data_IF_569623058327
#
_entry.id   IF_569623058327
#
_cell.length_a   1.000
_cell.length_b   1.000
_cell.length_c   1.000
_cell.angle_alpha   90.00
_cell.angle_beta   90.00
_cell.angle_gamma   90.00
#
_symmetry.space_group_name_H-M   'P 1'
#
loop_
_entity.id
_entity.type
_entity.pdbx_description
1 polymer ?
#
# COMPACT_ATOMS: atom_id res chain seq x y z
N UNK A 1 34.03 -10.08 3.42
CA UNK A 1 34.09 -8.65 3.52
C UNK A 1 32.46 -8.54 3.80
N UNK A 2 31.96 -8.19 4.91
CA UNK A 2 29.98 -7.99 5.08
C UNK A 2 30.13 -6.93 4.41
N UNK A 3 28.88 -7.28 3.26
CA UNK A 3 28.94 -5.54 2.47
C UNK A 3 27.49 -5.26 2.90
N UNK A 4 27.09 -5.67 4.20
CA UNK A 4 25.82 -5.40 4.67
C UNK A 4 26.13 -3.33 5.32
N UNK A 5 25.02 -2.64 5.32
CA UNK A 5 25.29 -1.66 5.47
C UNK A 5 25.25 -1.87 7.24
N UNK A 6 26.03 -1.37 7.87
CA UNK A 6 26.03 -0.86 9.19
C UNK A 6 25.24 -0.03 10.29
N UNK A 7 24.85 0.20 11.27
CA UNK A 7 23.70 1.08 12.00
C UNK A 7 24.42 2.51 11.69
N UNK A 8 25.80 2.41 12.11
CA UNK A 8 26.23 4.32 11.88
C UNK A 8 26.10 4.62 10.77
N UNK A 9 25.97 3.62 9.43
CA UNK A 9 25.73 4.41 8.38
C UNK A 9 24.42 4.64 7.53
N UNK A 10 23.54 3.52 8.31
CA UNK A 10 22.32 3.93 8.04
C UNK A 10 21.70 4.94 9.18
N UNK A 11 21.93 5.25 10.24
CA UNK A 11 21.53 6.91 10.69
C UNK A 11 21.99 7.55 10.15
N UNK A 12 23.37 7.53 9.49
CA UNK A 12 24.53 8.83 8.75
C UNK A 12 23.24 8.99 7.85
N UNK A 13 22.81 7.98 6.66
CA UNK A 13 22.02 8.37 5.75
C UNK A 13 20.30 8.82 6.16
N UNK A 14 19.99 8.71 7.16
CA UNK A 14 18.62 8.62 7.55
C UNK A 14 18.55 10.19 7.88
N UNK A 15 20.04 10.17 8.69
CA UNK A 15 19.78 11.79 8.59
C UNK A 15 19.68 12.77 7.54
N UNK A 16 20.62 12.09 6.33
CA UNK A 16 20.39 13.30 5.00
C UNK A 16 19.37 13.06 4.58
N UNK A 17 18.78 11.53 4.42
CA UNK A 17 17.51 11.81 4.02
C UNK A 17 16.19 12.52 4.71
N UNK A 18 16.48 12.52 5.87
CA UNK A 18 15.16 13.51 6.98
C UNK A 18 15.50 14.97 6.25
N UNK A 19 16.74 15.57 5.99
CA UNK A 19 17.18 16.77 5.53
C UNK A 19 16.56 17.31 4.19
N UNK A 20 17.09 16.08 3.81
CA UNK A 20 16.14 16.05 2.34
C UNK A 20 14.89 16.24 2.47
N UNK A 21 13.99 15.59 2.89
CA UNK A 21 12.46 15.77 2.80
C UNK A 21 12.10 16.81 3.72
N UNK A 22 12.69 17.56 4.39
CA UNK A 22 12.65 19.06 5.58
C UNK A 22 12.36 20.02 4.31
N UNK A 23 13.20 20.05 3.42
CA UNK A 23 13.38 20.79 1.95
C UNK A 23 12.34 20.50 1.45
N UNK A 24 12.14 19.02 0.97
CA UNK A 24 10.82 19.12 -0.25
C UNK A 24 9.49 19.56 0.51
N UNK A 25 9.17 19.48 1.71
CA UNK A 25 7.90 19.28 2.03
C UNK A 25 7.24 20.74 1.60
N UNK A 26 6.48 20.92 1.67
CA UNK A 26 5.14 22.18 1.24
C UNK A 26 4.51 22.60 2.51
N UNK A 27 4.35 24.05 2.45
CA UNK A 27 3.35 24.90 3.71
C UNK A 27 2.20 23.93 3.68
N UNK A 28 1.66 23.21 3.11
CA UNK A 28 0.00 22.87 2.77
C UNK A 28 0.43 21.46 3.57
N UNK A 29 1.82 20.47 3.39
CA UNK A 29 1.83 19.01 3.64
C UNK A 29 2.15 19.27 5.45
N UNK A 30 2.77 20.34 6.09
CA UNK A 30 2.74 20.40 7.05
C UNK A 30 1.48 20.57 7.98
N UNK A 31 0.95 21.37 7.30
CA UNK A 31 -0.60 21.46 8.03
C UNK A 31 -1.01 20.31 8.23
N UNK A 32 -1.15 19.25 6.92
CA UNK A 32 -1.68 17.93 7.34
C UNK A 32 -0.70 17.51 8.26
N UNK A 33 0.18 17.26 8.41
CA UNK A 33 1.05 16.29 9.45
C UNK A 33 0.51 16.77 11.06
N UNK A 34 0.39 18.11 11.22
CA UNK A 34 0.02 18.82 12.35
C UNK A 34 -1.54 18.31 12.93
N UNK A 35 -2.45 18.46 11.54
CA UNK A 35 -3.46 17.77 12.20
C UNK A 35 -3.75 16.13 12.40
N UNK A 36 -2.60 15.29 11.81
CA UNK A 36 -2.46 13.66 12.10
C UNK A 36 -1.80 13.68 13.13
N UNK A 37 -0.60 14.73 13.63
CA UNK A 37 0.12 14.94 15.40
C UNK A 37 -1.40 14.97 16.38
N UNK A 38 -2.42 15.89 15.84
CA UNK A 38 -3.35 16.04 16.77
C UNK A 38 -4.59 14.93 17.27
N UNK A 39 -4.69 14.47 15.76
CA UNK A 39 -5.51 13.23 15.81
C UNK A 39 -4.84 11.90 16.53
N UNK A 40 -3.19 11.63 16.56
CA UNK A 40 -2.66 11.16 17.14
C UNK A 40 -2.71 10.97 19.37
N UNK A 41 -2.93 12.01 19.09
CA UNK A 41 -3.06 12.65 20.71
C UNK A 41 -4.24 12.41 21.56
N UNK A 42 -5.00 12.71 20.51
CA UNK A 42 -6.86 12.32 20.53
C UNK A 42 -7.58 11.49 19.98
N UNK A 43 -7.43 10.16 20.71
CA UNK A 43 -8.22 9.15 19.75
C UNK A 43 -10.01 9.50 19.36
N UNK A 44 -10.92 10.17 20.53
CA UNK A 44 -11.48 10.46 19.95
C UNK A 44 -12.12 11.59 18.78
N UNK A 45 -10.93 12.34 18.18
CA UNK A 45 -10.92 13.36 17.19
C UNK A 45 -11.05 11.94 15.90
N UNK A 46 -10.13 11.32 15.59
CA UNK A 46 -10.11 9.97 14.77
C UNK A 46 -11.34 9.40 15.15
N UNK A 47 -11.88 8.73 16.30
CA UNK A 47 -13.51 8.18 15.89
C UNK A 47 -14.41 8.91 15.32
N UNK A 48 -14.64 10.48 15.32
CA UNK A 48 -15.10 11.09 15.28
C UNK A 48 -14.98 11.24 13.38
N UNK A 49 -13.70 11.28 12.96
CA UNK A 49 -13.54 11.36 11.49
C UNK A 49 -13.95 10.14 10.84
N UNK A 50 -13.82 9.10 11.39
CA UNK A 50 -14.04 7.80 11.17
C UNK A 50 -15.32 7.56 10.77
N UNK A 51 -16.50 7.95 12.39
CA UNK A 51 -17.50 8.01 11.92
C UNK A 51 -18.52 8.80 10.96
N UNK A 52 -17.58 10.08 10.57
CA UNK A 52 -18.29 10.87 9.61
C UNK A 52 -18.20 10.37 8.37
N UNK A 53 -17.04 9.87 8.10
CA UNK A 53 -16.22 9.16 6.49
C UNK A 53 -17.61 7.79 5.92
N UNK A 54 -17.81 7.03 7.65
CA UNK A 54 -18.55 5.90 7.04
C UNK A 54 -20.08 6.65 6.75
N UNK A 55 -20.72 7.05 7.78
CA UNK A 55 -22.15 7.91 8.15
C UNK A 55 -22.58 9.05 6.54
N UNK A 56 -21.35 9.43 6.53
CA UNK A 56 -21.63 10.44 5.26
C UNK A 56 -21.80 9.91 3.73
N UNK A 57 -20.94 8.47 3.56
CA UNK A 57 -21.05 8.13 2.47
C UNK A 57 -22.58 6.75 2.04
N UNK A 58 -23.33 6.57 3.42
CA UNK A 58 -23.69 5.61 3.57
C UNK A 58 -25.25 5.87 3.67
N UNK A 59 -25.59 7.15 4.19
CA UNK A 59 -26.73 7.76 4.28
C UNK A 59 -26.84 9.06 3.27
N UNK A 60 -27.99 8.57 2.35
CA UNK A 60 -28.20 9.38 0.95
C UNK A 60 -29.17 10.65 1.98
N UNK A 61 -30.36 10.31 2.81
CA UNK A 61 -31.22 10.99 3.09
C UNK A 61 -30.75 12.08 4.28
N UNK A 62 -30.52 13.59 3.57
CA UNK A 62 -30.26 14.73 4.06
C UNK A 62 -30.55 15.09 5.75
N UNK A 63 -31.96 14.69 5.88
CA UNK A 63 -31.78 14.80 6.91
C UNK A 63 -31.42 13.82 8.64
N UNK A 64 -31.74 12.84 7.86
CA UNK A 64 -31.04 11.61 8.65
C UNK A 64 -29.49 11.47 8.71
N UNK A 65 -28.90 12.24 7.82
CA UNK A 65 -27.43 12.51 7.90
C UNK A 65 -27.55 13.78 8.89
N UNK A 66 -27.67 14.78 8.67
CA UNK A 66 -27.93 15.78 9.47
C UNK A 66 -27.83 15.75 10.97
N UNK A 67 -29.05 14.86 11.64
CA UNK A 67 -29.09 14.44 12.77
C UNK A 67 -27.93 13.56 13.42
N UNK A 68 -27.31 12.71 12.40
CA UNK A 68 -26.49 11.76 12.87
C UNK A 68 -25.34 12.64 12.98
N UNK A 69 -25.20 13.84 12.23
CA UNK A 69 -24.01 14.57 12.65
C UNK A 69 -23.89 15.35 13.75
N UNK A 70 -24.83 16.11 13.68
CA UNK A 70 -25.26 16.40 15.33
C UNK A 70 -25.10 15.15 16.62
N UNK A 71 -25.64 14.53 16.16
CA UNK A 71 -25.24 13.49 17.43
C UNK A 71 -23.79 12.80 17.17
N UNK A 72 -23.08 12.63 16.42
CA UNK A 72 -21.28 12.39 16.59
C UNK A 72 -21.09 13.72 16.94
N UNK A 73 -21.16 15.23 16.76
CA UNK A 73 -20.44 16.17 17.34
C UNK A 73 -20.92 16.05 18.69
N UNK A 74 -22.30 15.45 19.05
CA UNK A 74 -22.22 16.08 20.57
C UNK A 74 -22.08 15.06 21.30
N UNK A 75 -21.78 13.55 20.86
CA UNK A 75 -21.15 12.84 21.09
C UNK A 75 -19.70 12.76 21.61
N UNK A 76 -18.63 13.33 20.28
CA UNK A 76 -17.64 13.22 20.56
C UNK A 76 -16.41 14.46 20.54
N UNK A 77 -17.76 15.93 20.70
CA UNK A 77 -17.41 17.23 20.43
C UNK A 77 -16.93 17.39 18.87
N UNK A 78 -16.46 19.00 19.14
CA UNK A 78 -15.79 19.28 17.44
C UNK A 78 -14.08 19.16 17.63
N UNK A 79 -14.07 18.29 16.36
CA UNK A 79 -12.63 18.23 16.41
C UNK A 79 -11.45 19.36 16.33
N UNK A 80 -10.43 18.84 17.34
CA UNK A 80 -9.08 20.06 17.32
C UNK A 80 -8.38 20.32 16.08
N UNK A 81 -8.53 18.87 15.17
CA UNK A 81 -7.40 18.91 13.50
C UNK A 81 -8.29 19.87 13.39
N UNK A 82 -9.66 20.49 13.43
CA UNK A 82 -10.30 21.31 12.42
C UNK A 82 -9.77 22.81 12.32
N UNK A 83 -9.42 23.31 11.49
CA UNK A 83 -9.16 24.76 11.15
C UNK A 83 -10.00 25.41 11.79
N UNK A 84 -9.65 26.71 12.14
CA UNK A 84 -11.03 27.83 13.51
C UNK A 84 -11.83 27.55 11.74
N UNK A 85 -11.99 28.18 10.67
CA UNK A 85 -13.15 28.36 9.94
C UNK A 85 -14.15 27.20 10.26
N UNK A 86 -13.15 26.03 10.09
CA UNK A 86 -14.19 24.38 9.81
C UNK A 86 -14.56 24.42 11.06
N UNK A 87 -14.01 24.53 12.41
CA UNK A 87 -14.40 24.26 13.75
C UNK A 87 -15.18 25.05 14.26
N UNK A 88 -15.27 26.75 13.40
CA UNK A 88 -16.79 27.71 13.60
C UNK A 88 -18.02 26.93 13.11
N UNK A 89 -17.94 26.64 11.81
CA UNK A 89 -18.67 25.99 11.25
C UNK A 89 -19.68 25.14 11.72
N UNK A 90 -18.94 23.74 12.46
CA UNK A 90 -19.07 22.71 13.33
C UNK A 90 -19.65 23.55 14.31
N UNK A 91 -19.49 24.13 15.00
CA UNK A 91 -20.41 24.52 16.27
C UNK A 91 -21.31 25.51 16.26
N UNK A 92 -21.52 26.29 14.99
CA UNK A 92 -22.50 26.71 14.73
C UNK A 92 -23.60 25.75 14.35
N UNK A 93 -23.21 24.85 13.50
CA UNK A 93 -24.07 23.79 13.37
C UNK A 93 -24.51 22.71 14.12
N UNK A 94 -24.07 22.85 15.08
CA UNK A 94 -24.20 21.91 16.84
C UNK A 94 -25.24 22.67 16.75
N UNK A 95 -25.00 24.76 17.10
CA UNK A 95 -26.05 24.93 17.97
C UNK A 95 -26.79 25.34 16.85
N UNK A 96 -27.35 25.20 15.90
CA UNK A 96 -28.14 25.75 14.67
C UNK A 96 -28.62 24.88 13.73
N UNK A 97 -28.46 23.34 13.83
CA UNK A 97 -28.25 22.95 12.75
C UNK A 97 -29.85 23.07 11.80
N UNK A 98 -30.48 22.02 12.86
CA UNK A 98 -31.82 22.23 11.72
C UNK A 98 -32.54 22.58 11.35
N UNK A 99 -32.06 24.14 10.93
CA UNK A 99 -32.43 25.31 10.30
C UNK A 99 -31.33 25.43 9.20
N UNK A 100 -29.83 25.00 8.86
CA UNK A 100 -29.15 25.46 7.69
C UNK A 100 -28.52 23.71 7.29
N UNK A 101 -29.94 22.63 7.27
CA UNK A 101 -28.82 21.36 6.64
C UNK A 101 -28.75 21.41 5.17
N UNK A 102 -29.62 22.65 4.63
CA UNK A 102 -29.71 22.33 3.06
C UNK A 102 -28.08 23.21 2.71
N UNK A 103 -27.29 23.81 4.21
CA UNK A 103 -26.12 24.60 3.03
C UNK A 103 -25.32 23.61 4.03
N UNK A 104 -25.58 23.19 5.26
CA UNK A 104 -24.27 22.72 6.29
C UNK A 104 -23.95 21.05 5.16
N UNK A 105 -24.71 20.19 5.11
CA UNK A 105 -24.45 18.78 5.12
C UNK A 105 -23.77 19.14 3.19
N UNK A 106 -24.49 19.47 2.00
CA UNK A 106 -23.62 20.05 0.90
C UNK A 106 -21.84 20.36 1.11
N UNK A 107 -21.76 21.20 2.11
CA UNK A 107 -19.95 21.84 2.47
C UNK A 107 -19.91 21.15 3.18
N UNK A 108 -20.31 20.21 4.13
CA UNK A 108 -19.18 19.01 4.77
C UNK A 108 -19.26 17.63 3.78
N UNK A 109 -19.61 17.44 3.32
CA UNK A 109 -19.67 16.35 2.42
C UNK A 109 -18.29 16.93 1.12
N UNK A 110 -18.69 18.05 0.55
CA UNK A 110 -17.48 18.56 -0.59
C UNK A 110 -16.17 18.69 0.20
N UNK A 111 -16.07 19.25 1.80
CA UNK A 111 -14.83 19.30 2.51
C UNK A 111 -14.18 17.74 2.70
N UNK A 112 -14.89 16.67 3.22
CA UNK A 112 -14.81 16.11 3.66
C UNK A 112 -14.01 14.80 2.29
N UNK A 113 -14.48 14.86 1.11
CA UNK A 113 -14.04 14.66 -0.63
C UNK A 113 -12.90 15.10 -0.95
N UNK A 114 -12.71 16.79 -0.43
CA UNK A 114 -11.37 17.40 -0.78
C UNK A 114 -9.98 16.97 -0.12
N UNK A 115 -10.47 16.51 1.49
CA UNK A 115 -9.21 15.91 2.23
C UNK A 115 -9.05 14.54 1.59
N UNK A 116 -10.07 13.98 1.26
CA UNK A 116 -9.67 12.49 0.73
C UNK A 116 -9.21 12.51 -0.58
N UNK A 117 -9.52 13.42 -1.16
CA UNK A 117 -9.12 13.07 -3.08
C UNK A 117 -7.29 13.39 -2.51
N UNK A 118 -6.67 13.19 -2.16
CA UNK A 118 -4.82 13.44 -1.90
C UNK A 118 -4.98 12.04 -2.09
N UNK A 119 -5.36 10.70 -1.21
CA UNK A 119 -5.31 9.63 -0.72
C UNK A 119 -5.69 8.83 -2.14
N UNK A 120 -7.04 9.29 -2.60
CA UNK A 120 -7.56 8.60 -3.21
C UNK A 120 -8.14 9.53 -4.29
N UNK A 121 -7.23 9.18 -5.80
CA UNK A 121 -7.83 9.31 -6.84
C UNK A 121 -8.86 10.04 -7.78
N UNK A 122 -9.78 10.94 -8.35
CA UNK A 122 -10.71 10.21 -8.51
C UNK A 122 -10.71 9.98 -10.18
N UNK A 123 -11.48 8.74 -10.78
CA UNK A 123 -11.63 7.85 -11.68
C UNK A 123 -11.77 8.62 -13.09
N UNK A 124 -12.53 9.61 -12.88
CA UNK A 124 -12.80 10.63 -13.80
C UNK A 124 -11.72 10.74 -14.69
N UNK A 125 -11.99 10.34 -16.22
CA UNK A 125 -10.97 10.40 -17.07
C UNK A 125 -9.59 12.04 -17.46
N UNK A 126 -10.46 12.74 -16.93
CA UNK A 126 -9.81 14.12 -17.67
C UNK A 126 -8.95 14.40 -16.13
N UNK A 127 -9.41 14.05 -14.86
CA UNK A 127 -8.60 14.14 -13.78
C UNK A 127 -7.52 13.35 -13.65
N UNK A 128 -7.74 12.08 -13.62
CA UNK A 128 -7.19 11.23 -13.61
C UNK A 128 -5.76 10.76 -14.85
N UNK A 129 -6.28 11.34 -15.82
CA UNK A 129 -5.07 11.40 -17.11
C UNK A 129 -4.41 12.93 -16.66
N UNK A 130 -5.21 13.70 -16.54
CA UNK A 130 -4.04 15.27 -15.62
C UNK A 130 -3.03 14.86 -14.66
N UNK A 131 -3.23 14.17 -13.74
CA UNK A 131 -2.66 13.64 -12.34
C UNK A 131 -1.50 12.63 -12.92
N UNK A 132 -2.06 11.25 -13.90
CA UNK A 132 -0.71 10.78 -14.44
C UNK A 132 0.49 11.17 -15.11
N UNK A 133 -0.18 12.22 -16.07
CA UNK A 133 0.59 12.86 -16.85
C UNK A 133 1.64 14.19 -16.31
N UNK A 134 0.64 14.50 -15.07
CA UNK A 134 2.18 15.32 -14.12
C UNK A 134 2.92 14.53 -13.39
N UNK A 135 2.60 13.05 -12.99
CA UNK A 135 3.73 12.57 -12.34
C UNK A 135 4.46 11.80 -13.08
N UNK A 136 4.44 11.20 -14.76
CA UNK A 136 5.09 10.91 -15.78
C UNK A 136 6.10 12.10 -16.19
N UNK A 137 5.87 13.05 -16.18
CA UNK A 137 6.11 14.35 -16.04
C UNK A 137 8.12 14.60 -15.34
N UNK A 138 7.31 13.88 -13.76
CA UNK A 138 8.02 13.91 -12.22
C UNK A 138 9.16 12.53 -12.76
N UNK A 139 8.92 11.73 -13.78
CA UNK A 139 9.65 11.03 -13.98
C UNK A 139 9.25 9.72 -12.69
N UNK A 140 7.75 9.96 -12.28
CA UNK A 140 7.24 9.42 -10.96
C UNK A 140 6.43 7.99 -11.29
N UNK A 141 7.18 6.62 -11.33
CA UNK A 141 5.78 5.50 -11.86
C UNK A 141 4.46 5.79 -11.04
N UNK A 142 3.64 5.28 -11.59
CA UNK A 142 2.06 4.72 -11.03
C UNK A 142 1.28 3.81 -11.04
N UNK A 143 1.18 3.24 -9.90
CA UNK A 143 0.93 1.78 -9.80
C UNK A 143 -0.97 2.09 -9.72
N UNK A 144 -2.26 2.36 -10.76
CA UNK A 144 -3.16 2.56 -10.46
C UNK A 144 -3.68 1.30 -9.56
N UNK A 145 -4.35 1.11 -8.55
CA UNK A 145 -5.14 0.29 -7.99
C UNK A 145 -6.81 0.83 -7.91
N UNK A 146 -7.63 0.33 -8.68
CA UNK A 146 -8.83 0.22 -9.22
C UNK A 146 -9.56 -0.29 -7.56
N UNK A 147 -10.36 0.65 -6.82
CA UNK A 147 -11.09 0.60 -5.88
C UNK A 147 -12.20 0.02 -6.24
N UNK A 148 -13.31 -1.37 -5.30
CA UNK A 148 -13.92 -1.57 -5.98
C UNK A 148 -14.59 -2.47 -4.37
N UNK A 149 -16.15 -2.35 -3.87
CA UNK A 149 -16.42 -3.65 -3.09
C UNK A 149 -16.10 -4.18 -3.21
N UNK A 150 -16.19 -5.57 -1.79
CA UNK A 150 -16.39 -6.48 -1.53
C UNK A 150 -17.22 -7.29 -2.69
N UNK A 151 -16.44 -8.37 -3.56
CA UNK A 151 -17.24 -9.01 -4.64
C UNK A 151 -18.21 -10.06 -3.69
N UNK A 152 -19.49 -9.56 -3.84
CA UNK A 152 -20.68 -10.37 -3.31
C UNK A 152 -21.23 -11.74 -4.46
N UNK A 153 -20.53 -11.68 -5.64
CA UNK A 153 -21.26 -12.62 -6.52
C UNK A 153 -20.35 -12.30 -8.06
N UNK A 154 -20.61 -13.52 -9.04
CA UNK A 154 -20.14 -13.43 -10.16
C UNK A 154 -19.99 -12.12 -11.26
N UNK A 155 -21.30 -11.66 -10.98
CA UNK A 155 -21.81 -11.03 -11.83
C UNK A 155 -20.62 -8.99 -11.36
N UNK A 156 -20.42 -9.39 -10.45
CA UNK A 156 -19.78 -8.09 -9.37
C UNK A 156 -18.26 -8.35 -10.32
N UNK A 157 -17.77 -9.81 -9.64
CA UNK A 157 -16.58 -9.62 -10.40
C UNK A 157 -16.12 -9.76 -11.04
N UNK A 158 -17.28 -9.86 -12.68
CA UNK A 158 -17.34 -9.68 -13.94
C UNK A 158 -16.82 -8.52 -14.48
N UNK A 159 -17.94 -7.78 -13.70
CA UNK A 159 -17.91 -6.49 -14.03
C UNK A 159 -15.99 -5.41 -13.76
N UNK A 160 -15.71 -5.86 -11.88
CA UNK A 160 -14.47 -5.44 -12.02
C UNK A 160 -13.56 -6.31 -12.71
N UNK A 161 -13.41 -7.10 -13.16
CA UNK A 161 -12.36 -8.02 -14.12
C UNK A 161 -12.51 -6.97 -15.60
N UNK A 162 -13.77 -7.13 -16.13
CA UNK A 162 -13.84 -5.97 -17.46
C UNK A 162 -13.25 -4.47 -16.98
N UNK A 163 -13.50 -4.24 -15.97
CA UNK A 163 -12.72 -2.83 -15.62
C UNK A 163 -11.45 -2.85 -15.91
N UNK A 164 -10.80 -3.99 -15.18
CA UNK A 164 -8.83 -4.31 -15.38
C UNK A 164 -8.81 -4.30 -16.72
N UNK A 165 -9.56 -4.68 -17.31
CA UNK A 165 -9.32 -4.65 -19.13
C UNK A 165 -9.44 -3.33 -19.46
N UNK A 166 -10.40 -2.61 -19.19
CA UNK A 166 -10.28 -1.55 -19.86
C UNK A 166 -9.09 -0.44 -19.47
N UNK A 167 -8.99 -0.61 -18.13
CA UNK A 167 -7.89 0.09 -17.32
C UNK A 167 -6.38 0.13 -18.22
N UNK A 168 -6.43 -1.51 -18.53
CA UNK A 168 -5.09 -1.82 -19.40
C UNK A 168 -5.43 -1.46 -21.13
N UNK A 169 -6.17 -1.07 -21.46
CA UNK A 169 -6.45 -0.24 -22.99
C UNK A 169 -6.04 1.15 -22.93
N UNK A 170 -6.45 1.68 -21.61
CA UNK A 170 -6.22 3.08 -21.22
C UNK A 170 -4.96 3.71 -21.70
N UNK A 171 -4.51 4.61 -23.09
CA UNK A 171 -3.37 4.79 -23.03
C UNK A 171 -2.06 5.88 -21.74
N UNK A 172 -2.59 6.18 -21.03
CA UNK A 172 -2.16 6.78 -19.49
C UNK A 172 -1.96 6.02 -18.61
N UNK A 173 -2.32 4.72 -18.27
CA UNK A 173 -2.05 3.80 -17.49
C UNK A 173 -1.09 2.94 -17.25
N UNK A 174 -0.19 2.74 -17.04
CA UNK A 174 1.02 1.84 -17.37
C UNK A 174 1.06 0.85 -16.37
N UNK A 175 0.99 1.05 -15.58
CA UNK A 175 0.91 -0.36 -14.04
C UNK A 175 -0.14 -0.45 -13.67
N UNK A 176 -0.73 -1.55 -13.22
CA UNK A 176 -2.47 -1.85 -12.25
C UNK A 176 -1.93 -2.98 -11.48
N UNK A 177 -2.63 -2.60 -10.08
CA UNK A 177 -2.34 -3.72 -9.23
C UNK A 177 -3.72 -4.41 -9.21
N UNK A 178 -3.89 -6.15 -9.38
CA UNK A 178 -5.07 -6.84 -10.06
C UNK A 178 -4.89 -7.75 -8.03
N UNK A 179 -6.52 -8.10 -7.61
CA UNK A 179 -6.33 -9.13 -6.34
C UNK A 179 -7.24 -10.27 -6.81
N UNK A 180 -6.96 -11.20 -6.61
CA UNK A 180 -7.59 -12.91 -7.18
C UNK A 180 -9.16 -12.55 -6.35
N UNK A 181 -9.33 -12.10 -5.06
CA UNK A 181 -10.64 -11.66 -5.16
C UNK A 181 -11.51 -10.77 -6.19
N UNK A 182 -10.62 -9.95 -6.77
CA UNK A 182 -11.40 -8.73 -7.51
C UNK A 182 -11.41 -9.44 -8.88
N UNK A 183 -11.07 -10.25 -9.31
CA UNK A 183 -11.14 -10.98 -10.61
C UNK A 183 -12.04 -12.39 -10.71
N UNK A 184 -12.54 -13.38 -9.56
CA UNK A 184 -13.35 -14.07 -9.62
C UNK A 184 -14.00 -13.90 -8.08
N UNK A 185 -15.75 -14.40 -7.82
CA UNK A 185 -15.59 -14.02 -6.23
C UNK A 185 -16.18 -15.44 -5.88
N UNK A 186 -15.83 -16.91 -6.61
CA UNK A 186 -15.92 -17.88 -5.56
C UNK A 186 -14.33 -18.48 -5.75
N UNK A 187 -13.64 -17.71 -5.26
CA UNK A 187 -12.19 -17.93 -4.89
C UNK A 187 -12.69 -18.34 -3.05
N UNK A 188 -12.57 -19.70 -3.00
CA UNK A 188 -12.67 -20.05 -1.42
C UNK A 188 -11.88 -21.33 -1.49
N UNK A 189 -11.41 -21.36 -0.22
CA UNK A 189 -10.53 -22.98 0.03
C UNK A 189 -10.52 -24.40 -0.20
N UNK A 190 -11.95 -24.32 0.14
CA UNK A 190 -13.17 -25.68 -0.39
C UNK A 190 -13.05 -25.44 -1.97
N UNK A 191 -13.10 -25.15 -2.59
CA UNK A 191 -12.61 -24.93 -4.30
C UNK A 191 -12.19 -24.26 -4.75
N UNK A 192 -10.50 -24.07 -4.21
CA UNK A 192 -9.43 -24.16 -5.13
C UNK A 192 -9.71 -24.48 -7.04
N UNK A 193 -9.48 -25.70 -6.28
CA UNK A 193 -8.99 -26.69 -7.81
C UNK A 193 -10.39 -26.77 -8.61
N UNK A 194 -11.60 -26.33 -8.61
CA UNK A 194 -12.61 -25.91 -8.96
C UNK A 194 -12.13 -24.14 -9.76
N UNK A 195 -11.97 -23.36 -8.98
CA UNK A 195 -11.87 -22.29 -9.82
C UNK A 195 -10.48 -21.92 -10.31
N UNK A 196 -10.02 -22.59 -10.34
CA UNK A 196 -8.28 -22.41 -10.64
C UNK A 196 -8.31 -22.00 -11.65
N UNK A 197 -9.09 -23.18 -12.78
CA UNK A 197 -8.71 -22.57 -14.24
C UNK A 197 -9.64 -21.26 -14.67
N UNK A 198 -10.25 -21.19 -14.16
CA UNK A 198 -10.98 -19.71 -14.89
C UNK A 198 -10.11 -18.65 -13.96
N UNK A 199 -9.66 -18.55 -13.40
CA UNK A 199 -8.37 -17.78 -12.80
C UNK A 199 -7.25 -17.59 -13.70
N UNK A 200 -7.20 -18.44 -13.92
CA UNK A 200 -5.44 -18.71 -14.79
C UNK A 200 -6.30 -17.95 -15.99
N UNK A 201 -7.40 -18.61 -16.97
CA UNK A 201 -7.90 -18.13 -18.24
C UNK A 201 -7.84 -15.95 -18.29
N UNK A 202 -8.62 -15.58 -17.19
CA UNK A 202 -8.73 -14.32 -16.72
C UNK A 202 -7.94 -13.81 -16.68
N UNK A 203 -6.40 -14.20 -15.89
CA UNK A 203 -5.10 -14.26 -15.68
C UNK A 203 -4.26 -13.40 -17.36
N UNK A 204 -4.57 -14.91 -18.01
CA UNK A 204 -4.08 -15.08 -19.10
C UNK A 204 -4.27 -13.53 -19.96
N UNK A 205 -5.50 -13.59 -20.01
CA UNK A 205 -6.58 -12.46 -20.57
C UNK A 205 -6.00 -11.31 -20.42
N UNK A 206 -5.46 -10.39 -18.61
CA UNK A 206 -4.89 -9.67 -18.67
C UNK A 206 -3.25 -9.69 -19.16
N UNK A 207 -2.81 -10.65 -18.64
CA UNK A 207 -1.28 -10.08 -18.89
C UNK A 207 -1.26 -10.01 -20.81
N UNK A 208 -2.33 -10.95 -21.30
CA UNK A 208 -2.39 -10.61 -22.54
C UNK A 208 -2.68 -8.81 -23.29
N UNK A 209 -3.52 -8.55 -22.92
CA UNK A 209 -3.88 -7.27 -22.71
C UNK A 209 -3.15 -6.67 -22.16
N UNK A 210 -2.01 -6.29 -21.50
CA UNK A 210 -0.99 -5.19 -21.05
C UNK A 210 -0.15 -5.50 -22.20
N UNK A 211 0.12 -6.37 -22.99
CA UNK A 211 0.88 -6.77 -24.21
C UNK A 211 0.61 -5.93 -25.28
N UNK A 212 -0.68 -6.00 -25.23
CA UNK A 212 -1.35 -5.45 -27.07
C UNK A 212 -1.53 -4.17 -26.67
N UNK A 213 -1.53 -3.60 -25.01
CA UNK A 213 -1.57 -2.42 -25.57
C UNK A 213 -0.24 -1.60 -24.57
N UNK A 214 0.45 -1.32 -25.16
CA UNK A 214 2.01 -1.05 -24.36
C UNK A 214 1.85 0.38 -24.09
N UNK A 215 2.82 0.83 -23.90
CA UNK A 215 3.13 2.28 -23.79
C UNK A 215 4.29 3.05 -23.93
N UNK A 216 4.58 3.76 -24.17
CA UNK A 216 6.36 4.06 -24.69
C UNK A 216 6.63 5.31 -23.23
N UNK A 217 7.93 4.27 -22.94
CA UNK A 217 8.67 4.78 -21.36
C UNK A 217 9.19 6.46 -21.51
N UNK A 218 9.74 6.67 -20.63
CA UNK A 218 10.35 8.47 -20.51
C UNK A 218 11.66 8.32 -21.84
N UNK A 219 12.02 7.05 -21.82
CA UNK A 219 13.44 6.95 -22.92
C UNK A 219 13.10 6.69 -24.29
N UNK A 220 11.46 6.76 -24.93
CA UNK A 220 10.78 6.56 -26.27
C UNK A 220 10.77 4.97 -26.49
N UNK A 221 11.27 4.05 -25.26
CA UNK A 221 10.92 2.65 -25.69
C UNK A 221 9.82 1.95 -25.76
N UNK A 222 9.07 0.96 -26.42
CA UNK A 222 7.79 0.51 -26.39
C UNK A 222 7.72 -0.25 -25.20
N UNK A 223 6.94 -0.74 -23.84
CA UNK A 223 6.95 -1.29 -23.35
C UNK A 223 5.17 -2.15 -22.79
N UNK A 224 5.65 -3.31 -22.57
CA UNK A 224 4.27 -3.70 -22.12
C UNK A 224 4.07 -3.57 -21.11
N UNK A 225 2.46 -3.18 -20.63
CA UNK A 225 1.68 -2.52 -19.20
C UNK A 225 2.27 -3.45 -17.82
N UNK A 226 2.64 -2.88 -16.88
CA UNK A 226 2.98 -4.16 -15.75
C UNK A 226 1.58 -4.30 -14.97
N UNK A 227 1.59 -5.60 -14.55
CA UNK A 227 0.53 -6.01 -14.21
C UNK A 227 0.67 -6.57 -12.82
N UNK A 228 0.72 -6.08 -11.71
CA UNK A 228 0.94 -6.68 -10.39
C UNK A 228 0.10 -7.41 -9.58
N UNK A 229 0.25 -9.00 -9.23
CA UNK A 229 -0.92 -9.45 -8.15
C UNK A 229 -0.84 -9.30 -6.68
N UNK A 230 -1.70 -8.40 -6.42
CA UNK A 230 -2.01 -8.31 -4.80
C UNK A 230 -2.31 -9.36 -3.72
N UNK A 231 -1.45 -9.02 -2.70
CA UNK A 231 -1.49 -10.44 -1.99
C UNK A 231 -2.70 -9.81 -0.50
N UNK A 232 -3.47 -10.63 -0.80
CA UNK A 232 -4.80 -10.22 0.23
C UNK A 232 -4.74 -11.39 1.48
N UNK A 233 -5.82 -12.13 2.46
CA UNK A 233 -5.31 -12.94 2.69
C UNK A 233 -4.57 -13.86 3.19
N UNK A 234 -3.82 -14.37 4.41
CA UNK A 234 -3.32 -15.74 4.49
C UNK A 234 -3.39 -16.99 3.95
N UNK A 235 -5.05 -17.14 4.08
CA UNK A 235 -5.21 -18.25 3.53
C UNK A 235 -5.40 -18.64 1.82
N UNK A 236 -5.06 -17.40 1.20
CA UNK A 236 -5.08 -17.34 -0.09
C UNK A 236 -3.46 -17.11 -0.69
N UNK A 237 -2.65 -16.66 -0.17
CA UNK A 237 -1.10 -16.75 -0.02
C UNK A 237 -0.69 -18.14 -1.24
N UNK A 238 -0.73 -18.75 -0.74
CA UNK A 238 -0.07 -19.94 -1.12
C UNK A 238 -1.25 -20.41 -2.71
N UNK A 239 -2.08 -19.86 -3.10
CA UNK A 239 -3.15 -20.35 -3.92
C UNK A 239 -2.58 -19.46 -4.59
N UNK A 240 -2.26 -18.05 -4.48
CA UNK A 240 -2.15 -16.98 -5.28
C UNK A 240 -0.28 -16.93 -6.27
N UNK A 241 0.17 -17.49 -5.11
CA UNK A 241 1.85 -17.96 -6.04
C UNK A 241 1.71 -18.88 -6.83
N UNK A 242 0.96 -19.99 -6.43
CA UNK A 242 0.40 -21.02 -7.31
C UNK A 242 0.08 -20.89 -8.63
N UNK A 243 -0.85 -19.49 -8.82
CA UNK A 243 -1.75 -18.93 -9.84
C UNK A 243 -0.71 -18.13 -10.56
N UNK A 244 -0.14 -17.02 -9.90
CA UNK A 244 0.94 -16.49 -10.21
C UNK A 244 1.82 -17.04 -11.37
N UNK A 245 2.48 -18.58 -10.72
CA UNK A 245 3.79 -19.33 -11.44
C UNK A 245 3.05 -20.04 -12.77
N UNK A 246 1.70 -20.50 -12.27
CA UNK A 246 0.85 -21.52 -13.47
C UNK A 246 0.95 -20.29 -14.82
N UNK A 247 0.59 -19.17 -14.47
CA UNK A 247 -0.13 -18.03 -15.84
C UNK A 247 1.30 -17.90 -16.49
N UNK A 248 2.12 -17.48 -15.38
CA UNK A 248 4.03 -17.22 -16.40
C UNK A 248 4.77 -18.38 -17.11
N UNK A 249 4.19 -19.74 -16.54
CA UNK A 249 5.03 -20.71 -17.13
C UNK A 249 4.70 -20.93 -18.29
N UNK A 250 3.63 -20.18 -18.79
CA UNK A 250 3.17 -20.56 -20.67
C UNK A 250 3.74 -19.69 -21.49
N UNK A 251 4.22 -20.42 -22.53
CA UNK A 251 5.32 -19.90 -23.54
C UNK A 251 4.90 -18.59 -24.11
N UNK A 252 3.56 -17.76 -24.42
CA UNK A 252 3.55 -16.73 -24.65
C UNK A 252 3.76 -15.49 -23.72
N UNK A 253 3.81 -15.84 -22.49
CA UNK A 253 4.46 -14.98 -21.70
C UNK A 253 5.66 -15.24 -21.43
N UNK A 254 6.68 -16.02 -21.60
CA UNK A 254 8.25 -15.76 -21.45
C UNK A 254 8.40 -14.70 -21.47
N UNK A 255 8.24 -13.56 -22.73
CA UNK A 255 8.96 -12.34 -22.24
C UNK A 255 8.04 -11.22 -21.48
N UNK A 256 7.02 -11.52 -20.26
CA UNK A 256 6.48 -10.65 -20.18
C UNK A 256 7.01 -10.48 -18.43
N UNK A 257 7.29 -9.26 -18.07
CA UNK A 257 7.41 -9.29 -16.93
C UNK A 257 6.31 -8.71 -16.24
N UNK A 258 6.11 -9.40 -14.88
CA UNK A 258 4.80 -9.49 -13.65
C UNK A 258 5.22 -9.21 -12.34
N UNK A 259 4.31 -9.05 -11.48
CA UNK A 259 4.85 -8.68 -10.38
C UNK A 259 3.68 -9.11 -9.31
N UNK A 260 4.38 -9.72 -7.97
CA UNK A 260 3.41 -10.24 -7.12
C UNK A 260 3.85 -9.78 -5.64
N UNK A 261 3.10 -9.74 -4.62
CA UNK A 261 3.53 -9.66 -3.23
C UNK A 261 4.26 -9.98 -2.15
N UNK A 262 4.83 -9.98 -1.66
CA UNK A 262 5.10 -10.78 -0.09
C UNK A 262 5.28 -10.02 1.00
N UNK A 263 4.56 -10.85 1.28
CA UNK A 263 4.03 -9.71 2.98
C UNK A 263 5.11 -10.47 4.60
N UNK A 264 5.58 -9.47 4.78
CA UNK A 264 6.62 -9.46 5.73
C UNK A 264 5.99 -9.93 7.20
N UNK A 265 5.32 -9.93 7.31
CA UNK A 265 4.25 -10.49 8.60
C UNK A 265 3.91 -12.40 8.74
N UNK A 266 4.35 -12.41 7.30
CA UNK A 266 4.13 -14.12 7.56
C UNK A 266 5.19 -14.45 8.05
N UNK A 267 5.56 -15.66 8.64
CA UNK A 267 7.10 -15.98 8.88
C UNK A 267 7.16 -16.89 7.21
N UNK A 268 5.90 -17.43 7.17
CA UNK A 268 6.45 -18.03 5.85
C UNK A 268 6.65 -17.75 4.64
N UNK A 269 6.87 -15.84 4.85
CA UNK A 269 6.80 -15.26 3.61
C UNK A 269 8.83 -15.50 3.06
N UNK A 270 9.67 -16.27 3.69
CA UNK A 270 10.90 -16.58 3.65
C UNK A 270 10.35 -17.71 2.21
N UNK A 271 9.85 -18.81 2.71
CA UNK A 271 9.61 -19.54 1.69
C UNK A 271 8.94 -19.27 0.41
N UNK A 272 7.75 -18.21 0.61
CA UNK A 272 6.99 -17.65 -0.67
C UNK A 272 8.52 -16.87 -1.85
N UNK A 273 9.14 -16.09 -1.00
CA UNK A 273 10.45 -15.63 -1.47
C UNK A 273 11.11 -16.96 -2.37
N UNK A 274 11.50 -17.96 -1.23
CA UNK A 274 12.31 -19.03 -2.10
C UNK A 274 11.94 -19.82 -3.47
N UNK A 275 10.60 -19.81 -3.66
CA UNK A 275 9.63 -20.55 -4.42
C UNK A 275 9.62 -19.66 -5.55
N UNK A 276 9.39 -18.53 -5.48
CA UNK A 276 9.63 -17.06 -6.18
C UNK A 276 11.04 -17.09 -6.96
N UNK A 277 12.07 -17.01 -6.09
CA UNK A 277 13.13 -16.93 -7.15
C UNK A 277 13.78 -18.13 -7.64
N UNK A 278 13.40 -19.06 -7.47
CA UNK A 278 13.98 -20.85 -7.98
C UNK A 278 12.89 -20.28 -9.31
N UNK A 279 11.79 -20.24 -8.85
CA UNK A 279 10.93 -19.64 -10.73
C UNK A 279 11.52 -18.88 -11.14
N UNK A 280 11.43 -17.87 -10.63
CA UNK A 280 12.46 -16.25 -11.79
C UNK A 280 13.87 -16.77 -12.12
N UNK A 281 14.21 -17.27 -11.50
CA UNK A 281 15.86 -17.78 -12.14
C UNK A 281 15.49 -19.24 -12.89
N UNK A 282 15.06 -19.91 -12.91
CA UNK A 282 14.76 -20.85 -13.79
C UNK A 282 14.01 -20.46 -15.23
N UNK A 283 13.27 -19.69 -15.22
CA UNK A 283 12.79 -18.87 -16.19
C UNK A 283 14.15 -17.97 -16.84
N UNK A 284 14.73 -17.15 -16.09
CA UNK A 284 15.69 -16.63 -16.76
C UNK A 284 16.89 -17.12 -17.45
N UNK A 285 17.14 -18.13 -16.86
CA UNK A 285 17.76 -19.60 -17.19
C UNK A 285 17.36 -19.89 -18.72
N UNK A 286 16.07 -20.29 -19.15
CA UNK A 286 15.56 -20.40 -20.45
C UNK A 286 15.49 -19.14 -21.14
N UNK A 287 15.86 -17.92 -20.93
CA UNK A 287 15.93 -16.92 -21.63
C UNK A 287 14.33 -15.99 -21.47
N UNK A 288 13.69 -16.27 -20.87
CA UNK A 288 12.77 -15.42 -19.97
C UNK A 288 12.67 -14.45 -19.53
N UNK A 289 11.79 -13.16 -19.64
CA UNK A 289 12.19 -11.98 -18.80
C UNK A 289 11.94 -11.96 -17.37
N UNK A 290 12.68 -11.21 -16.69
CA UNK A 290 12.76 -11.00 -15.06
C UNK A 290 11.10 -10.93 -14.50
N UNK A 291 10.73 -11.26 -13.02
CA UNK A 291 10.12 -10.99 -12.92
C UNK A 291 10.27 -9.78 -11.65
N UNK A 292 9.21 -9.24 -10.58
CA UNK A 292 8.97 -8.42 -9.80
C UNK A 292 8.27 -9.20 -8.29
N UNK A 293 9.09 -8.94 -6.95
CA UNK A 293 8.51 -8.87 -5.85
C UNK A 293 8.35 -7.91 -5.27
N UNK A 294 7.14 -7.22 -4.57
CA UNK A 294 7.08 -6.10 -3.97
C UNK A 294 6.84 -6.77 -2.45
N UNK A 295 7.95 -6.36 -1.67
CA UNK A 295 7.85 -6.20 0.19
C UNK A 295 7.31 -5.27 0.18
N UNK A 296 6.44 -6.06 1.37
CA UNK A 296 5.22 -5.35 1.98
C UNK A 296 5.48 -5.40 3.47
N UNK A 297 5.19 -4.64 4.71
CA UNK A 297 5.34 -5.38 5.79
C UNK A 297 4.02 -6.17 6.03
N UNK A 298 2.88 -6.25 5.75
CA UNK A 298 1.26 -6.37 5.53
C UNK A 298 0.66 -5.84 6.32
N UNK A 299 -0.82 -5.92 6.05
CA UNK A 299 -1.62 -5.05 6.16
C UNK A 299 -3.18 -5.42 6.73
N UNK A 300 -3.07 -6.88 6.87
CA UNK A 300 -4.02 -7.06 7.32
C UNK A 300 -4.00 -8.20 8.82
N UNK A 301 -2.91 -7.75 9.64
CA UNK A 301 -2.62 -7.98 10.91
C UNK A 301 -3.40 -8.38 11.81
N UNK A 302 -4.36 -7.25 12.22
CA UNK A 302 -5.39 -7.37 13.25
C UNK A 302 -6.73 -8.35 12.41
N UNK A 303 -6.96 -8.08 11.49
CA UNK A 303 -8.24 -9.44 10.81
C UNK A 303 -7.31 -10.85 11.06
N UNK A 304 -6.37 -10.87 10.57
CA UNK A 304 -5.86 -12.14 10.62
C UNK A 304 -5.93 -13.01 12.36
N UNK A 305 -5.26 -11.73 12.69
CA UNK A 305 -5.29 -12.04 14.59
C UNK A 305 -6.40 -12.37 14.90
N UNK A 306 -7.59 -11.54 14.59
CA UNK A 306 -9.60 -11.50 15.10
C UNK A 306 -9.76 -12.97 14.36
N UNK A 307 -9.74 -13.19 12.93
CA UNK A 307 -9.91 -14.80 12.47
C UNK A 307 -9.55 -15.95 13.41
N UNK A 308 -8.22 -16.00 13.14
CA UNK A 308 -7.69 -17.06 14.25
C UNK A 308 -8.14 -17.06 15.22
N UNK A 309 -8.08 -16.05 16.36
CA UNK A 309 -8.40 -16.14 17.30
C UNK A 309 -10.40 -16.77 17.78
N UNK A 310 -11.10 -16.43 16.66
CA UNK A 310 -12.43 -16.64 16.85
C UNK A 310 -12.56 -18.22 16.27
N UNK A 311 -12.19 -18.39 15.29
CA UNK A 311 -12.01 -19.96 14.82
C UNK A 311 -11.22 -20.97 15.77
N UNK A 312 -10.22 -20.55 16.56
CA UNK A 312 -9.53 -21.11 17.26
C UNK A 312 -8.67 -21.66 16.46
N UNK A 313 -8.02 -20.70 15.62
CA UNK A 313 -6.80 -21.31 14.87
C UNK A 313 -5.27 -20.93 15.48
N UNK A 314 -3.65 -21.65 15.10
CA UNK A 314 -3.01 -20.56 15.18
C UNK A 314 -2.98 -19.39 14.42
N UNK A 315 -2.58 -18.35 15.15
CA UNK A 315 -2.24 -17.46 14.55
C UNK A 315 -0.99 -17.16 13.46
N UNK A 316 -1.29 -16.68 12.19
CA UNK A 316 -0.70 -16.92 10.99
C UNK A 316 0.73 -15.74 11.21
N UNK A 317 0.28 -14.76 11.21
CA UNK A 317 1.35 -13.69 11.60
C UNK A 317 2.06 -13.08 12.64
N UNK A 318 2.96 -12.85 12.51
CA UNK A 318 3.87 -11.70 13.53
C UNK A 318 3.24 -11.25 14.19
N UNK A 319 2.96 -11.25 15.56
CA UNK A 319 2.53 -10.47 16.67
C UNK A 319 3.68 -8.71 16.90
N UNK A 320 4.97 -9.13 17.23
CA UNK A 320 5.57 -8.42 17.07
C UNK A 320 6.40 -7.55 16.10
N UNK A 321 6.49 -6.04 16.46
CA UNK A 321 6.49 -5.42 15.19
C UNK A 321 7.98 -5.29 14.82
N UNK A 322 8.90 -5.55 15.74
CA UNK A 322 10.02 -5.97 15.77
C UNK A 322 10.33 -7.05 14.78
N UNK A 323 9.70 -7.99 14.64
CA UNK A 323 9.93 -9.51 14.22
C UNK A 323 9.09 -9.51 12.59
N UNK A 324 8.36 -8.20 12.98
CA UNK A 324 7.73 -7.75 11.28
C UNK A 324 8.90 -7.39 10.81
N UNK A 325 9.53 -6.24 11.37
CA UNK A 325 10.45 -5.61 10.17
C UNK A 325 11.96 -6.61 10.43
N UNK A 326 12.25 -7.36 11.15
CA UNK A 326 13.31 -8.41 11.06
C UNK A 326 13.54 -8.91 10.23
N UNK A 327 12.49 -9.91 10.13
CA UNK A 327 11.58 -10.19 8.64
C UNK A 327 11.98 -10.02 6.91
N UNK A 328 11.45 -8.05 7.19
CA UNK A 328 11.05 -7.43 6.37
C UNK A 328 12.77 -7.32 5.85
N UNK A 329 13.87 -6.86 6.72
CA UNK A 329 15.53 -6.74 6.82
C UNK A 329 16.02 -7.76 6.24
N UNK A 330 15.47 -8.89 6.46
CA UNK A 330 16.42 -10.58 6.29
C UNK A 330 15.71 -10.76 4.69
N UNK A 331 14.29 -10.56 4.42
CA UNK A 331 14.09 -11.30 3.32
C UNK A 331 14.86 -9.69 1.37
N UNK A 332 15.07 -9.22 2.49
CA UNK A 332 15.21 -7.48 1.54
C UNK A 332 16.49 -7.97 1.21
N UNK A 333 17.44 -8.36 2.07
CA UNK A 333 18.74 -8.52 2.42
C UNK A 333 18.69 -9.21 0.94
N UNK A 334 18.28 -10.98 1.51
CA UNK A 334 18.52 -11.88 -0.25
C UNK A 334 17.80 -11.71 -1.11
N UNK A 335 16.93 -10.34 -1.46
CA UNK A 335 15.92 -10.24 -2.47
C UNK A 335 17.36 -9.37 -3.28
N UNK A 336 18.22 -8.70 -2.71
CA UNK A 336 19.12 -7.61 -3.28
C UNK A 336 20.56 -7.87 -3.61
N UNK A 337 20.64 -9.72 -3.59
CA UNK A 337 21.90 -10.07 -3.94
C UNK A 337 21.81 -10.04 -5.31
N UNK A 338 23.04 -9.81 -5.95
CA UNK A 338 22.79 -9.73 -7.56
C UNK A 338 22.55 -10.76 -8.23
N UNK A 339 22.89 -12.11 -7.57
CA UNK A 339 22.19 -13.12 -8.36
C UNK A 339 20.71 -13.17 -8.63
N UNK A 340 20.13 -12.89 -7.06
CA UNK A 340 18.57 -12.89 -7.14
C UNK A 340 17.74 -11.28 -7.78
N UNK A 341 18.98 -10.57 -7.29
CA UNK A 341 17.87 -9.07 -7.96
C UNK A 341 17.31 -8.63 -9.22
N UNK A 342 18.56 -9.79 -10.25
CA UNK A 342 18.75 -9.90 -11.79
C UNK A 342 17.22 -10.48 -12.04
N UNK A 343 17.32 -11.81 -11.60
CA UNK A 343 15.77 -12.29 -11.90
C UNK A 343 14.40 -12.06 -11.24
N UNK A 344 14.87 -11.46 -10.45
CA UNK A 344 13.44 -10.81 -9.14
C UNK A 344 13.70 -9.60 -8.62
N UNK A 345 13.33 -8.80 -9.51
CA UNK A 345 13.55 -7.36 -9.18
C UNK A 345 12.79 -7.00 -7.92
N UNK A 346 13.24 -6.09 -6.97
CA UNK A 346 12.60 -5.55 -5.74
C UNK A 346 11.69 -4.00 -5.65
N UNK A 347 10.23 -4.18 -4.91
CA UNK A 347 9.54 -3.29 -4.66
C UNK A 347 9.69 -2.88 -3.43
N UNK A 348 10.64 -2.34 -2.73
CA UNK A 348 10.62 -1.48 -1.48
C UNK A 348 9.51 -0.82 -0.54
N UNK A 349 8.34 -1.46 -0.60
CA UNK A 349 7.56 -0.87 0.30
C UNK A 349 7.41 -0.38 1.67
N UNK A 350 7.66 1.16 1.60
CA UNK A 350 7.88 1.31 2.96
C UNK A 350 7.91 3.16 2.82
N UNK A 351 7.12 3.58 4.14
CA UNK A 351 7.56 5.15 4.44
C UNK A 351 8.43 5.49 5.48
N UNK A 352 8.88 4.45 6.25
CA UNK A 352 9.97 4.34 7.26
C UNK A 352 11.31 4.61 6.85
N UNK A 353 12.15 5.74 7.21
CA UNK A 353 13.40 6.37 6.41
C UNK A 353 14.52 5.37 7.14
N UNK A 354 14.07 4.63 8.19
CA UNK A 354 15.51 3.75 8.38
C UNK A 354 15.28 2.69 7.17
N UNK A 355 13.98 1.80 6.98
CA UNK A 355 14.12 0.82 6.24
C UNK A 355 14.44 1.62 4.70
N UNK A 356 13.80 2.74 4.28
CA UNK A 356 14.39 3.18 3.02
C UNK A 356 15.93 3.64 3.13
N UNK A 357 16.31 4.30 3.96
CA UNK A 357 18.26 4.30 4.21
C UNK A 357 19.02 3.23 4.14
N UNK A 358 18.29 2.04 4.41
CA UNK A 358 18.95 0.47 4.65
C UNK A 358 18.86 -0.14 3.01
N UNK A 359 17.73 -0.36 2.62
CA UNK A 359 17.35 -0.71 1.50
C UNK A 359 18.52 0.07 0.31
N UNK A 360 18.95 1.58 0.39
CA UNK A 360 19.03 2.64 -0.34
C UNK A 360 20.84 2.01 -0.47
N UNK A 361 21.27 1.72 0.69
CA UNK A 361 22.89 1.67 0.98
C UNK A 361 23.07 0.18 0.66
N UNK A 362 22.42 -0.71 0.98
CA UNK A 362 22.49 -1.73 0.40
C UNK A 362 22.56 -2.27 -0.53
N UNK A 363 21.46 -2.16 -1.43
CA UNK A 363 21.38 -2.27 -3.20
C UNK A 363 22.60 -1.37 -3.41
N UNK A 364 23.10 -0.04 -2.97
CA UNK A 364 24.12 0.30 -3.75
C UNK A 364 25.74 -0.79 -3.53
N UNK A 365 25.51 -0.87 -2.10
CA UNK A 365 27.05 -1.88 -1.37
C UNK A 365 27.32 -3.01 -2.69
N UNK A 366 25.98 -3.85 -2.94
CA UNK A 366 25.32 -4.96 -3.26
C UNK A 366 25.99 -4.56 -5.07
N UNK A 367 25.46 -3.47 -5.52
CA UNK A 367 25.70 -3.05 -7.09
C UNK A 367 24.34 -3.66 -7.83
N UNK A 368 23.30 -3.84 -6.74
CA UNK A 368 21.59 -4.20 -7.52
C UNK A 368 20.72 -2.93 -7.37
N UNK A 369 21.30 -1.70 -7.73
CA UNK A 369 20.32 -0.52 -7.18
C UNK A 369 19.18 -0.64 -8.78
N UNK A 370 19.77 -1.19 -9.57
CA UNK A 370 19.21 -0.68 -11.15
C UNK A 370 17.61 -1.44 -11.01
N UNK A 371 17.84 -2.90 -9.94
CA UNK A 371 17.09 -3.91 -9.86
C UNK A 371 16.05 -3.53 -8.53
N UNK A 372 15.59 -2.43 -8.27
CA UNK A 372 15.23 -1.56 -7.11
C UNK A 372 14.38 -0.68 -7.47
N UNK A 373 12.64 -0.79 -7.11
CA UNK A 373 12.51 0.18 -7.12
C UNK A 373 12.05 0.83 -5.53
N UNK A 374 11.67 2.14 -4.80
CA UNK A 374 11.06 2.35 -3.94
C UNK A 374 9.04 2.57 -4.25
N UNK A 375 8.66 1.72 -3.57
CA UNK A 375 6.83 2.02 -3.35
C UNK A 375 6.56 2.74 -2.46
N UNK A 376 5.32 3.58 -2.51
CA UNK A 376 4.73 4.54 -1.64
C UNK A 376 3.86 5.03 -2.52
N UNK A 377 3.01 5.39 -0.56
CA UNK A 377 1.51 5.56 -1.12
C UNK A 377 1.10 6.68 -1.71
N UNK A 378 0.44 7.28 -2.48
CA UNK A 378 0.18 8.56 -3.22
C UNK A 378 -0.71 8.89 -1.80
N UNK A 379 -0.57 10.60 -1.84
CA UNK A 379 -0.62 11.36 -1.00
C UNK A 379 -0.28 11.54 0.63
N UNK A 380 0.60 10.33 1.12
CA UNK A 380 0.25 10.16 2.25
C UNK A 380 1.55 10.46 2.82
N UNK A 381 2.92 10.74 2.05
CA UNK A 381 4.10 11.55 2.67
C UNK A 381 4.96 11.84 0.98
N UNK A 382 4.44 12.83 0.41
CA UNK A 382 4.88 13.05 -0.70
C UNK A 382 6.30 14.04 -0.33
N UNK A 383 6.27 14.16 0.41
CA UNK A 383 8.02 14.67 1.09
C UNK A 383 8.65 13.96 0.94
N UNK A 384 8.50 12.64 0.85
CA UNK A 384 9.69 11.46 1.21
C UNK A 384 9.82 10.92 0.10
N UNK A 385 9.04 10.76 -1.35
CA UNK A 385 8.85 10.32 -2.09
C UNK A 385 9.96 11.59 -3.26
N UNK A 386 9.77 12.79 -2.57
CA UNK A 386 10.21 13.96 -3.40
C UNK A 386 11.71 13.95 -3.31
N UNK A 387 11.98 13.76 -2.03
CA UNK A 387 13.49 13.40 -1.39
C UNK A 387 14.42 12.17 -2.24
N UNK A 388 13.57 10.98 -2.01
CA UNK A 388 13.97 10.11 -3.14
C UNK A 388 14.24 10.37 -4.54
N UNK A 389 13.36 10.58 -4.82
CA UNK A 389 13.35 11.23 -6.42
C UNK A 389 14.43 12.09 -6.29
N UNK A 390 14.75 12.86 -5.80
CA UNK A 390 15.99 14.14 -6.01
C UNK A 390 17.16 13.51 -5.12
N UNK A 391 17.38 12.30 -4.49
CA UNK A 391 18.18 11.11 -4.38
C UNK A 391 18.61 10.36 -5.86
N UNK A 392 17.96 10.23 -7.13
CA UNK A 392 17.70 9.61 -7.46
C UNK A 392 17.45 7.85 -7.82
N UNK A 393 16.56 8.19 -6.88
CA UNK A 393 15.98 6.62 -6.43
C UNK A 393 14.46 6.45 -7.66
N UNK A 394 14.94 5.53 -8.30
CA UNK A 394 13.12 4.73 -8.96
C UNK A 394 12.10 4.80 -7.85
N UNK A 395 10.72 5.65 -7.96
CA UNK A 395 10.05 5.96 -7.26
C UNK A 395 8.75 5.69 -8.09
N UNK A 396 7.78 4.88 -7.59
CA UNK A 396 6.39 4.24 -7.74
C UNK A 396 5.74 4.74 -6.65
N UNK A 397 4.66 5.02 -7.28
CA UNK A 397 3.39 5.34 -5.81
C UNK A 397 2.29 4.83 -6.26
N UNK A 398 1.92 4.00 -5.43
CA UNK A 398 0.16 3.52 -5.35
C UNK A 398 -1.03 4.16 -5.19
N UNK A 399 -1.53 4.49 -6.48
CA UNK A 399 -2.34 5.38 -6.55
C UNK A 399 -4.10 4.74 -6.78
N UNK A 400 -4.45 4.11 -5.01
CA UNK A 400 -6.24 4.13 -5.29
C UNK A 400 -7.13 5.04 -6.19
N UNK A 401 -8.22 4.71 -6.91
CA UNK A 401 -8.61 5.21 -7.71
C UNK A 401 -10.38 4.65 -7.74
N UNK A 402 -10.84 5.79 -7.49
CA UNK A 402 -12.61 5.27 -7.64
C UNK A 402 -13.12 6.66 -8.65
N UNK A 403 -14.27 5.88 -9.21
CA UNK A 403 -15.16 6.39 -9.33
C UNK A 403 -16.18 7.88 -8.26
N UNK A 404 -16.55 8.97 -8.65
CA UNK A 404 -17.13 9.60 -7.27
C UNK A 404 -18.21 8.89 -7.11
N UNK A 405 -19.51 7.95 -7.64
CA UNK A 405 -20.45 7.17 -7.57
C UNK A 405 -20.18 6.25 -6.97
N UNK A 406 -18.52 5.92 -6.32
CA UNK A 406 -18.55 4.31 -5.71
C UNK A 406 -17.83 4.81 -4.65
N UNK A 407 -17.47 5.88 -4.34
CA UNK A 407 -16.75 6.48 -3.52
C UNK A 407 -17.15 6.30 -2.00
N UNK A 408 -18.19 5.08 -1.41
CA UNK A 408 -18.41 4.38 -0.30
C UNK A 408 -17.30 3.48 -0.27
N UNK A 409 -16.95 2.87 -1.73
CA UNK A 409 -15.53 1.64 -1.58
C UNK A 409 -14.43 2.15 -1.29
N UNK A 410 -14.02 3.14 -1.26
CA UNK A 410 -12.70 3.98 -0.62
C UNK A 410 -13.03 4.13 1.04
N UNK A 411 -14.05 4.17 1.09
CA UNK A 411 -13.74 4.75 2.89
C UNK A 411 -13.27 3.26 3.86
N UNK A 412 -13.59 2.13 3.59
CA UNK A 412 -12.80 1.30 4.34
C UNK A 412 -11.02 1.20 3.88
N UNK A 413 -10.89 1.79 2.65
CA UNK A 413 -9.34 2.01 2.15
C UNK A 413 -8.82 3.13 3.12
N UNK A 414 -9.70 4.22 3.40
CA UNK A 414 -9.28 5.51 4.42
C UNK A 414 -8.92 4.96 6.10
N UNK A 415 -10.06 4.57 5.95
CA UNK A 415 -10.40 4.29 7.34
C UNK A 415 -8.92 2.98 7.70
N UNK A 416 -8.77 2.08 6.75
CA UNK A 416 -7.03 1.17 7.31
C UNK A 416 -6.55 1.95 7.09
N UNK A 417 -5.94 3.22 6.05
CA UNK A 417 -4.62 4.50 6.32
C UNK A 417 -4.64 5.09 7.49
N UNK A 418 -5.91 5.82 8.02
CA UNK A 418 -6.07 6.03 9.79
C UNK A 418 -5.72 5.57 10.27
N UNK A 419 -6.30 4.11 10.38
CA UNK A 419 -5.66 2.93 11.48
C UNK A 419 -4.30 3.02 11.28
N UNK A 420 -3.42 2.32 10.33
CA UNK A 420 -2.13 2.15 10.43
C UNK A 420 -1.85 3.74 10.62
N UNK A 421 -1.64 5.24 10.16
CA UNK A 421 -0.79 6.16 10.30
C UNK A 421 -0.99 6.69 11.74
N UNK A 422 -1.98 6.27 12.78
CA UNK A 422 -2.51 6.13 13.95
C UNK A 422 -1.86 4.98 14.75
N UNK A 423 -1.66 4.28 14.55
CA UNK A 423 -0.88 2.72 15.49
C UNK A 423 0.01 3.09 15.96
N UNK A 424 0.27 3.12 17.31
CA UNK A 424 1.64 3.50 18.09
C UNK A 424 2.71 2.93 17.90
N UNK A 425 2.93 1.72 17.01
CA UNK A 425 3.99 1.11 16.59
C UNK A 425 4.19 1.71 15.06
N UNK A 426 3.27 2.24 14.61
CA UNK A 426 3.38 2.38 13.23
C UNK A 426 4.44 3.49 13.25
N UNK A 427 5.74 3.72 12.04
CA UNK A 427 6.47 4.65 11.49
C UNK A 427 5.46 6.25 11.59
N UNK A 428 4.51 5.96 10.65
CA UNK A 428 4.13 7.12 10.38
C UNK A 428 3.46 7.97 11.33
N UNK A 429 2.88 7.26 12.63
CA UNK A 429 2.37 8.24 14.05
C UNK A 429 3.54 8.85 14.30
N UNK A 430 4.74 8.22 14.05
CA UNK A 430 5.55 9.09 14.50
C UNK A 430 6.37 10.19 13.86
N UNK A 431 6.09 10.16 12.51
CA UNK A 431 6.82 11.13 11.63
C UNK A 431 6.40 12.41 11.42
N UNK A 432 5.08 12.93 11.86
CA UNK A 432 4.01 13.91 11.91
C UNK A 432 4.95 15.22 12.70
N UNK A 433 5.77 15.02 13.73
CA UNK A 433 6.58 15.61 14.76
C UNK A 433 8.15 14.94 14.95
N UNK A 434 8.77 14.44 13.89
CA UNK A 434 9.55 13.74 13.89
C UNK A 434 10.95 14.88 13.73
N UNK A 435 12.15 14.70 14.77
CA UNK A 435 12.97 16.01 14.66
C UNK A 435 14.37 14.94 15.28
N UNK A 436 15.30 14.88 14.27
CA UNK A 436 16.48 14.23 15.00
C UNK A 436 16.85 14.82 16.81
N UNK A 437 17.94 14.17 17.19
CA UNK A 437 17.97 13.98 18.74
C UNK A 437 16.57 14.27 19.45
N UNK A 438 15.31 13.71 19.34
CA UNK A 438 14.10 13.30 20.00
C UNK A 438 13.78 12.43 20.64
N UNK A 439 13.20 12.49 21.96
CA UNK A 439 13.13 10.77 21.98
C UNK A 439 12.55 10.10 21.12
N UNK A 440 11.30 10.60 20.40
CA UNK A 440 10.94 10.11 19.30
C UNK A 440 11.88 9.64 18.03
N UNK A 441 13.16 10.68 17.76
CA UNK A 441 13.49 10.12 17.05
C UNK A 441 14.56 8.69 17.45
N UNK A 442 14.78 8.75 18.94
CA UNK A 442 15.99 7.60 19.51
C UNK A 442 14.91 6.23 19.33
N UNK A 443 13.68 6.50 19.76
CA UNK A 443 12.73 5.16 19.67
C UNK A 443 12.65 4.83 18.40
N UNK A 444 12.72 5.58 17.23
CA UNK A 444 12.59 4.74 15.96
C UNK A 444 13.83 4.43 15.88
N UNK A 445 15.25 4.78 15.79
CA UNK A 445 16.52 4.47 15.92
C UNK A 445 16.29 3.25 16.57
N UNK A 446 15.96 3.22 17.89
CA UNK A 446 16.37 1.86 18.38
C UNK A 446 15.42 0.95 18.26
N UNK A 447 13.94 0.87 17.32
CA UNK A 447 12.93 -0.31 17.10
C UNK A 447 14.28 -0.65 15.76
N UNK A 448 14.41 0.31 14.88
CA UNK A 448 15.08 -0.34 13.60
C UNK A 448 16.62 -1.22 14.11
N UNK A 449 17.50 -0.24 14.94
CA UNK A 449 18.62 -1.21 16.14
C UNK A 449 18.22 -2.54 16.00
N UNK A 450 17.04 -3.11 16.89
CA UNK A 450 16.45 -4.38 17.48
C UNK A 450 16.34 -5.53 16.76
N UNK A 451 15.32 -4.60 15.44
CA UNK A 451 15.00 -5.10 13.81
C UNK A 451 16.08 -5.77 13.22
N UNK A 452 16.97 -5.25 13.37
CA UNK A 452 18.72 -5.40 12.29
C UNK A 452 19.44 -6.06 13.48
N UNK A 453 19.51 -6.19 14.49
CA UNK A 453 20.28 -7.32 15.40
C UNK A 453 19.39 -8.49 14.75
N UNK A 454 18.09 -8.72 14.94
CA UNK A 454 17.11 -9.93 15.26
C UNK A 454 17.34 -10.32 13.66
N UNK A 455 17.82 -10.12 12.97
CA UNK A 455 17.09 -10.68 11.58
C UNK A 455 18.02 -11.56 10.98
N UNK A 456 18.90 -12.22 11.78
CA UNK A 456 20.06 -12.91 11.45
C UNK A 456 19.52 -14.86 11.69
N UNK A 457 18.85 -14.21 13.32
CA UNK A 457 18.16 -15.11 13.86
C UNK A 457 16.46 -15.61 14.17
N UNK A 458 15.82 -14.69 12.92
CA UNK A 458 14.57 -14.75 13.09
C UNK A 458 14.19 -16.20 12.63
N UNK A 459 13.23 -16.92 13.42
CA UNK A 459 12.69 -18.51 12.58
C UNK A 459 11.66 -17.62 11.15
N UNK A 460 11.71 -18.76 10.24
CA UNK A 460 10.80 -19.11 9.15
C UNK A 460 9.84 -19.75 9.44
N UNK A 461 9.77 -20.51 10.48
CA UNK A 461 8.56 -21.50 10.82
C UNK A 461 7.55 -20.68 11.28
N UNK A 462 5.95 -21.17 10.62
CA UNK A 462 5.19 -20.53 11.39
C UNK A 462 4.90 -21.29 12.60
N UNK A 463 3.69 -20.06 13.17
CA UNK A 463 3.51 -20.46 14.67
C UNK A 463 2.58 -21.90 15.11
N UNK A 464 2.21 -22.64 13.55
CA UNK A 464 1.37 -23.48 14.14
C UNK A 464 1.86 -25.68 13.81
N UNK A 465 3.34 -24.78 13.29
CA UNK A 465 4.26 -25.82 13.24
C UNK A 465 5.11 -25.92 14.48
N UNK A 466 5.23 -24.47 15.15
CA UNK A 466 6.21 -25.19 16.56
C UNK A 466 5.35 -25.53 17.61
N UNK A 467 4.65 -26.57 17.60
CA UNK A 467 3.80 -26.78 18.26
C UNK A 467 3.90 -28.62 18.19
N UNK A 468 4.53 -28.76 17.43
CA UNK A 468 5.03 -30.08 16.41
C UNK A 468 6.46 -30.88 17.00
N UNK A 469 7.15 -29.93 17.46
CA UNK A 469 8.26 -30.32 17.68
C UNK A 469 8.50 -30.69 19.15
#
# INVERSE_FOLDING_TARGET
>A
MDNRPTIAEVQEWVLKLYNTCEQTITSEERKEQHKYAVMVQRPQDKKFLVKMLDESSQIRDRKKLAERIKKLIDRYGVPEFLNKRDAFLFKMYQAFGHHFDFIAIPIIKKRLRMDTSKVILDEARPKLTAHLAARFKQKIGQNVNLLGEVVLGNGEADHRYFHYLEALEAPDINYISVKISGIYAQTHALNYEESFPELVKRMCALYQKAIDFPYVDENGVKRSKFVNLDMEEYKDAHFTLRLFKEVLSRPEFKNYSAGIVVQAYLPDAYEFQTELLDFAKARMADGGAPLKMRLVKGCNLEMETVISSLRGWPNPVRTSKTEVDANYLHILERALLPENAKALHVGVASHNLFTIAYAYLLSRKLGSAEYMTFEMLEGMADHVWRAQSQLGNHVILYAPVVKDEHFLNAVSYLVRRMDENTAPDNFLTHSFNLKPGTDTWRFLQNQFEEAYKMKDVITHIPTDRKSVV
#
